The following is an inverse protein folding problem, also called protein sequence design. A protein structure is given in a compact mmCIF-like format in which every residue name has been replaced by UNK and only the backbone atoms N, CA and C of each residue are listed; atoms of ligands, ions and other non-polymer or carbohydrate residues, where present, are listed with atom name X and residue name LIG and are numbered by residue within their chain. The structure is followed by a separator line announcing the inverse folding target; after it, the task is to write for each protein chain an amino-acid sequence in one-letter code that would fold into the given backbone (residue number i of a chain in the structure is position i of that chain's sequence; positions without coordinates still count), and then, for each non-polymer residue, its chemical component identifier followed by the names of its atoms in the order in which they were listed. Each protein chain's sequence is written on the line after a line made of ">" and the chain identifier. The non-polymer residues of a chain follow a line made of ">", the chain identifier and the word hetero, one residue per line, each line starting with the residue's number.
data_IF_319902074266
#
_entry.id   IF_319902074266
#
_cell.length_a   1.000
_cell.length_b   1.000
_cell.length_c   1.000
_cell.angle_alpha   90.00
_cell.angle_beta   90.00
_cell.angle_gamma   90.00
#
_symmetry.space_group_name_H-M   'P 1'
#
loop_
_entity.id
_entity.type
_entity.pdbx_description
1 polymer ?
#
# COMPACT_ATOMS: atom_id res chain seq x y z
N UNK A 1 17.04 -11.13 -7.09
CA UNK A 1 16.53 -10.13 -7.73
C UNK A 1 15.46 -10.42 -8.87
N UNK A 2 16.24 -11.25 -10.08
CA UNK A 2 15.69 -12.33 -10.88
C UNK A 2 14.43 -12.90 -10.47
N UNK A 3 14.58 -13.98 -9.34
CA UNK A 3 13.27 -15.03 -8.93
C UNK A 3 11.91 -14.71 -8.10
N UNK A 4 12.34 -13.37 -7.79
CA UNK A 4 11.47 -12.35 -7.34
C UNK A 4 10.58 -11.79 -8.59
N UNK A 5 11.21 -11.34 -9.97
CA UNK A 5 10.74 -10.61 -10.94
C UNK A 5 9.72 -11.77 -11.80
N UNK A 6 10.21 -13.00 -11.82
CA UNK A 6 9.44 -14.22 -12.75
C UNK A 6 8.52 -14.98 -11.76
N UNK A 7 8.55 -14.96 -10.81
CA UNK A 7 7.43 -15.48 -9.70
C UNK A 7 5.99 -14.27 -9.85
N UNK A 8 6.53 -12.99 -9.78
CA UNK A 8 5.41 -11.43 -9.99
C UNK A 8 4.74 -11.88 -11.28
N UNK A 9 5.56 -12.08 -12.08
CA UNK A 9 5.32 -12.34 -14.01
C UNK A 9 4.29 -13.33 -13.82
N UNK A 10 4.48 -14.57 -13.10
CA UNK A 10 3.66 -15.71 -13.50
C UNK A 10 2.94 -15.87 -12.91
N UNK A 11 2.64 -15.03 -11.54
CA UNK A 11 1.00 -14.22 -10.61
C UNK A 11 -0.05 -13.66 -11.53
N UNK A 12 0.95 -12.59 -12.37
CA UNK A 12 0.30 -11.46 -13.29
C UNK A 12 -0.49 -11.89 -14.62
N UNK A 13 -0.24 -13.34 -15.40
CA UNK A 13 -0.65 -13.91 -16.04
C UNK A 13 -1.25 -15.55 -15.85
N UNK A 14 -1.49 -15.47 -14.70
CA UNK A 14 -2.39 -16.93 -14.11
C UNK A 14 -4.02 -16.36 -14.58
N UNK A 15 -4.43 -16.72 -15.62
CA UNK A 15 -5.82 -16.80 -16.14
C UNK A 15 -6.67 -18.39 -15.09
N UNK A 16 -7.28 -17.93 -14.57
CA UNK A 16 -8.58 -18.93 -14.13
C UNK A 16 -9.48 -19.74 -15.40
N UNK A 17 -9.65 -20.59 -15.63
CA UNK A 17 -9.61 -21.14 -16.68
C UNK A 17 -11.02 -20.71 -17.14
N UNK A 18 -11.93 -20.11 -16.47
CA UNK A 18 -13.40 -19.91 -16.68
C UNK A 18 -14.31 -18.75 -16.98
N UNK A 19 -12.99 -17.95 -17.84
CA UNK A 19 -13.50 -16.78 -18.63
C UNK A 19 -14.60 -15.50 -18.02
N UNK A 20 -14.49 -15.26 -17.21
CA UNK A 20 -15.31 -14.09 -15.94
C UNK A 20 -14.01 -13.08 -16.37
N UNK A 21 -14.56 -12.06 -17.20
CA UNK A 21 -14.41 -10.77 -17.30
C UNK A 21 -14.79 -10.05 -15.97
N UNK A 22 -13.78 -9.92 -14.92
CA UNK A 22 -14.11 -9.30 -13.92
C UNK A 22 -13.38 -7.72 -13.58
N UNK A 23 -14.28 -7.04 -13.72
CA UNK A 23 -13.11 -5.37 -14.13
C UNK A 23 -12.64 -5.12 -12.76
N UNK A 24 -11.27 -4.93 -12.73
CA UNK A 24 -10.19 -4.30 -11.63
C UNK A 24 -10.93 -3.68 -10.47
N UNK A 25 -11.97 -2.82 -10.74
CA UNK A 25 -12.29 -1.62 -9.96
C UNK A 25 -13.80 -2.58 -8.73
N UNK A 26 -14.32 -3.35 -9.64
CA UNK A 26 -15.05 -3.91 -8.97
C UNK A 26 -15.03 -5.02 -7.62
N UNK A 27 -14.22 -5.65 -7.20
CA UNK A 27 -13.61 -6.61 -6.50
C UNK A 27 -12.60 -5.94 -4.89
N UNK A 28 -12.43 -4.54 -4.46
CA UNK A 28 -12.46 -4.24 -3.87
C UNK A 28 -13.00 -3.20 -3.01
N UNK A 29 -14.39 -3.93 -2.36
CA UNK A 29 -15.25 -3.94 -1.20
C UNK A 29 -14.98 -4.22 -0.25
N UNK A 30 -14.20 -3.05 0.36
CA UNK A 30 -13.66 -2.89 2.05
C UNK A 30 -14.64 -2.30 2.42
N UNK A 31 -15.98 -2.54 3.58
CA UNK A 31 -16.11 -1.84 4.55
C UNK A 31 -15.40 -2.04 5.65
N UNK A 32 -15.17 -0.34 6.23
CA UNK A 32 -14.58 -0.15 7.48
C UNK A 32 -15.32 0.03 8.65
N UNK A 33 -15.04 -1.29 9.16
CA UNK A 33 -16.12 -1.82 9.92
C UNK A 33 -15.28 -0.92 11.61
N UNK A 34 -16.80 -0.77 12.71
CA UNK A 34 -16.19 0.12 14.25
C UNK A 34 -15.81 -1.07 15.04
N UNK A 35 -15.47 -1.15 16.24
CA UNK A 35 -14.78 -1.83 16.74
C UNK A 35 -15.62 -2.92 17.69
N UNK A 36 -15.51 -4.13 17.28
CA UNK A 36 -16.80 -5.34 18.16
C UNK A 36 -15.66 -6.49 18.21
N UNK A 37 -16.01 -6.61 20.10
CA UNK A 37 -14.77 -7.31 20.52
C UNK A 37 -15.28 -8.65 20.01
N UNK A 38 -13.53 -9.34 19.68
CA UNK A 38 -13.48 -11.09 19.35
C UNK A 38 -12.18 -10.60 19.22
N UNK A 39 -11.42 -12.01 20.34
CA UNK A 39 -10.27 -12.57 20.94
C UNK A 39 -9.38 -12.70 19.54
N UNK A 40 -7.96 -11.48 19.88
CA UNK A 40 -6.91 -11.04 19.01
C UNK A 40 -6.01 -12.06 18.61
N UNK A 41 -6.61 -12.94 17.32
CA UNK A 41 -5.71 -13.28 15.95
C UNK A 41 -5.61 -12.08 15.21
N UNK A 42 -5.54 -11.08 14.97
CA UNK A 42 -5.41 -10.21 14.73
C UNK A 42 -4.33 -9.81 13.73
N UNK A 43 -3.81 -10.58 12.36
CA UNK A 43 -3.25 -9.70 11.11
C UNK A 43 -4.11 -8.15 11.01
N UNK A 44 -3.39 -7.13 12.15
CA UNK A 44 -3.95 -5.98 11.99
C UNK A 44 -3.53 -4.87 10.39
N UNK A 45 -4.59 -5.82 9.33
CA UNK A 45 -4.28 -4.75 8.04
C UNK A 45 -4.90 -3.15 8.61
N UNK A 46 -4.39 -2.17 7.97
CA UNK A 46 -4.89 -0.71 7.72
C UNK A 46 -4.13 -0.48 6.68
N UNK A 47 -5.32 -0.25 6.00
CA UNK A 47 -5.21 0.93 5.00
C UNK A 47 -5.81 2.51 5.25
N UNK A 48 -4.92 3.32 4.83
CA UNK A 48 -5.37 4.88 4.99
C UNK A 48 -4.68 5.68 4.16
N UNK A 49 -4.70 6.91 4.64
CA UNK A 49 -4.34 8.41 3.90
C UNK A 49 -3.25 8.87 4.90
N UNK A 50 -2.24 9.13 4.45
CA UNK A 50 -1.52 10.47 5.25
C UNK A 50 -0.79 11.10 4.06
N UNK A 51 -0.74 12.75 4.71
CA UNK A 51 0.26 13.39 3.84
C UNK A 51 1.64 13.49 3.89
N UNK A 52 2.29 13.17 3.12
CA UNK A 52 3.98 13.10 3.41
C UNK A 52 4.50 14.02 2.11
N UNK A 53 5.55 14.52 2.56
CA UNK A 53 6.00 15.92 1.67
C UNK A 53 4.85 16.70 0.69
N UNK A 54 3.76 16.73 1.63
CA UNK A 54 3.16 18.31 0.82
C UNK A 54 2.11 17.14 0.24
N UNK A 55 1.97 16.07 0.06
CA UNK A 55 0.92 14.93 -1.19
C UNK A 55 0.45 14.10 -0.25
N UNK A 56 -0.87 14.00 -0.50
CA UNK A 56 -1.75 13.07 0.04
C UNK A 56 -1.36 11.62 -0.35
N UNK A 57 -1.00 10.71 0.80
CA UNK A 57 -0.39 9.17 0.07
C UNK A 57 -1.56 8.25 0.47
N UNK A 58 -1.78 7.20 -0.14
CA UNK A 58 -2.26 6.00 0.33
C UNK A 58 -1.35 5.12 0.71
N UNK A 59 -1.82 4.50 1.86
CA UNK A 59 -0.50 3.91 2.20
C UNK A 59 -1.08 2.35 3.26
N UNK A 60 -0.98 0.91 3.08
CA UNK A 60 -1.00 -0.01 3.51
C UNK A 60 -0.27 -0.41 4.70
N UNK A 61 -0.83 -1.17 5.60
CA UNK A 61 0.07 -1.89 6.57
C UNK A 61 -0.03 -2.91 7.00
N UNK A 62 0.66 -4.06 7.26
CA UNK A 62 0.45 -5.15 7.86
C UNK A 62 1.12 -5.24 9.55
N UNK A 63 0.77 -5.21 10.43
CA UNK A 63 1.25 -5.63 11.67
C UNK A 63 2.08 -4.38 12.59
N UNK A 64 1.06 -3.33 12.25
CA UNK A 64 1.54 -1.92 12.90
C UNK A 64 1.17 -0.92 11.88
N UNK A 65 0.55 0.17 12.23
CA UNK A 65 0.08 1.67 11.50
C UNK A 65 1.61 2.85 11.50
N UNK A 66 1.67 3.35 10.65
CA UNK A 66 3.12 4.21 10.46
C UNK A 66 2.94 5.53 11.87
N UNK A 67 2.02 5.92 12.21
CA UNK A 67 1.93 6.31 13.38
C UNK A 67 1.67 5.94 14.90
N UNK A 68 1.54 4.52 15.16
CA UNK A 68 1.59 3.80 16.16
C UNK A 68 2.87 3.57 16.88
N UNK A 69 3.17 3.47 17.90
CA UNK A 69 4.26 2.71 18.07
C UNK A 69 4.89 2.05 17.57
N UNK A 70 6.33 1.80 17.40
CA UNK A 70 7.12 0.66 16.45
C UNK A 70 6.67 -0.72 16.99
N UNK A 71 6.00 -1.53 16.03
CA UNK A 71 5.61 -2.82 16.28
C UNK A 71 6.75 -3.39 16.94
N UNK A 72 6.03 -4.96 17.68
CA UNK A 72 7.21 -5.65 18.48
C UNK A 72 8.32 -6.20 17.64
N UNK A 73 8.74 -6.02 16.16
CA UNK A 73 9.48 -6.58 15.87
C UNK A 73 10.75 -6.13 15.59
N UNK A 74 12.03 -6.03 15.57
CA UNK A 74 12.76 -5.98 15.25
C UNK A 74 13.32 -5.38 13.70
N UNK A 75 12.38 -6.08 12.64
CA UNK A 75 12.81 -5.71 11.41
C UNK A 75 11.24 -5.18 10.94
N UNK A 76 11.21 -4.12 9.92
CA UNK A 76 10.49 -3.73 9.04
C UNK A 76 10.60 -4.18 7.53
N UNK A 77 9.65 -4.66 6.82
CA UNK A 77 9.49 -4.82 5.26
C UNK A 77 8.55 -3.72 4.67
N UNK A 78 9.60 -2.47 3.80
CA UNK A 78 9.40 -1.36 3.41
C UNK A 78 9.17 -2.10 1.62
N UNK A 79 7.59 -1.34 1.15
CA UNK A 79 7.53 -2.29 -0.44
C UNK A 79 7.43 -0.59 -0.81
N UNK A 80 8.30 -0.42 -1.93
CA UNK A 80 7.81 0.81 -2.77
C UNK A 80 7.24 0.83 -3.78
N UNK A 81 5.85 1.13 -3.95
CA UNK A 81 5.16 0.95 -5.25
C UNK A 81 6.27 1.56 -6.31
N UNK A 82 5.90 0.67 -7.59
CA UNK A 82 7.25 0.85 -8.78
C UNK A 82 5.96 0.85 -9.80
N UNK A 83 5.85 0.48 -10.84
CA UNK A 83 5.11 0.73 -12.24
C UNK A 83 4.21 -0.66 -12.10
N UNK A 84 2.50 -0.84 -11.75
CA UNK A 84 2.10 0.55 -11.42
C UNK A 84 1.98 0.97 -10.32
N UNK A 85 1.87 2.14 -10.05
CA UNK A 85 2.26 3.47 -8.94
C UNK A 85 0.82 2.88 -7.76
N UNK A 86 0.72 1.99 -7.84
CA UNK A 86 -0.75 2.30 -6.70
C UNK A 86 -0.68 0.75 -5.56
N UNK A 87 -1.05 1.47 -4.72
CA UNK A 87 -0.83 0.10 -3.59
C UNK A 87 -1.88 -0.84 -3.44
N UNK A 88 -3.23 -0.60 -4.05
CA UNK A 88 -3.96 -1.78 -4.15
C UNK A 88 -4.12 -3.24 -5.32
N UNK A 89 -3.12 -2.43 -6.39
CA UNK A 89 -2.66 -3.63 -6.99
C UNK A 89 -1.69 -4.42 -6.33
N UNK A 90 -0.99 -4.49 -5.24
CA UNK A 90 0.15 -5.04 -4.59
C UNK A 90 -0.55 -5.63 -3.11
N UNK A 91 -1.68 -5.40 -2.83
CA UNK A 91 -2.19 -6.11 -1.69
C UNK A 91 -2.11 -7.59 -1.73
N UNK A 92 -2.86 -8.36 -2.55
CA UNK A 92 -2.48 -9.54 -2.21
C UNK A 92 -1.49 -10.18 -1.90
N UNK A 93 -0.49 -9.59 -2.86
CA UNK A 93 1.10 -10.02 -2.50
C UNK A 93 1.46 -9.99 -1.21
N UNK A 94 1.29 -8.28 -0.84
CA UNK A 94 2.00 -7.81 0.55
C UNK A 94 1.18 -8.84 1.55
N UNK A 95 -0.20 -9.12 1.63
CA UNK A 95 -0.59 -9.84 2.04
C UNK A 95 0.35 -11.12 2.58
N UNK A 96 -0.06 -11.92 1.35
CA UNK A 96 1.13 -13.16 1.45
C UNK A 96 2.61 -13.27 1.74
N UNK A 97 3.33 -11.77 1.98
CA UNK A 97 4.37 -11.85 2.37
C UNK A 97 4.27 -11.22 3.51
N UNK A 98 3.66 -10.74 4.42
CA UNK A 98 3.60 -10.42 5.78
C UNK A 98 2.87 -12.00 6.64
N UNK A 99 1.91 -12.44 6.08
CA UNK A 99 1.70 -13.91 6.31
C UNK A 99 2.54 -14.91 6.47
N UNK A 100 3.66 -14.68 5.12
CA UNK A 100 4.38 -16.43 5.40
C UNK A 100 5.62 -15.81 6.10
N UNK A 101 6.21 -14.44 6.35
CA UNK A 101 7.08 -14.40 6.97
C UNK A 101 6.91 -13.71 8.19
N UNK A 102 5.80 -13.06 8.62
CA UNK A 102 5.51 -12.63 9.93
C UNK A 102 6.23 -11.62 10.15
N UNK A 103 7.01 -10.75 9.56
CA UNK A 103 7.46 -9.47 9.75
C UNK A 103 6.80 -8.45 9.09
N UNK A 104 6.44 -7.37 10.05
CA UNK A 104 5.51 -6.51 9.44
C UNK A 104 5.85 -5.57 8.09
N UNK A 105 5.27 -5.44 6.99
CA UNK A 105 4.97 -5.02 6.06
C UNK A 105 4.08 -3.65 5.75
N UNK A 106 5.06 -2.58 5.25
CA UNK A 106 4.65 -1.12 5.16
C UNK A 106 4.57 -1.03 3.64
N UNK A 107 3.62 0.03 2.88
CA UNK A 107 3.60 0.53 1.54
C UNK A 107 3.21 1.76 1.70
N UNK A 108 3.81 2.32 0.49
CA UNK A 108 2.80 3.59 0.10
C UNK A 108 3.03 3.63 -1.49
N UNK A 109 2.55 4.44 -2.11
CA UNK A 109 1.92 4.81 -3.75
C UNK A 109 3.00 5.49 -4.09
N UNK A 110 2.94 5.48 -5.48
CA UNK A 110 3.74 6.29 -5.94
C UNK A 110 3.13 7.97 -5.68
N UNK A 111 3.58 9.16 -5.07
CA UNK A 111 3.39 10.36 -5.22
C UNK A 111 2.15 10.87 -6.29
N UNK A 112 1.08 11.11 -6.34
CA UNK A 112 0.16 11.91 -6.74
C UNK A 112 -0.12 11.01 -7.80
N UNK A 113 0.05 9.09 -7.90
CA UNK A 113 -0.74 8.19 -8.76
C UNK A 113 -1.99 7.85 -7.93
N UNK A 114 -2.28 8.00 -6.61
CA UNK A 114 -3.74 7.96 -6.13
C UNK A 114 -4.55 8.61 -5.24
N UNK A 115 -5.49 9.21 -5.87
CA UNK A 115 -6.42 10.31 -4.98
C UNK A 115 -7.00 9.75 -3.78
N UNK A 116 -7.15 9.95 -2.81
CA UNK A 116 -7.92 10.01 -1.95
C UNK A 116 -9.82 10.19 -2.38
N UNK A 117 -10.29 9.84 -1.57
CA UNK A 117 -11.79 9.77 -1.73
C UNK A 117 -12.44 10.99 -2.00
N UNK A 118 -13.36 11.40 -3.04
CA UNK A 118 -13.91 12.78 -3.12
C UNK A 118 -14.38 13.53 -1.94
N UNK A 119 -14.83 12.80 -1.19
CA UNK A 119 -15.37 13.07 0.06
C UNK A 119 -14.65 13.06 1.38
N UNK A 120 -13.23 13.37 1.09
CA UNK A 120 -12.40 14.04 1.73
C UNK A 120 -12.00 15.33 1.26
N UNK A 121 -11.09 16.33 2.60
CA UNK A 121 -10.87 17.87 2.12
C UNK A 121 -8.95 17.10 1.91
N UNK A 122 -8.54 16.06 1.29
CA UNK A 122 -7.38 16.31 0.96
C UNK A 122 -7.40 15.63 -0.47
N UNK A 123 -6.22 16.43 -1.30
CA UNK A 123 -5.98 16.23 -2.14
C UNK A 123 -4.71 16.04 -3.20
N UNK A 124 -4.28 16.49 -4.43
CA UNK A 124 -3.11 16.48 -4.72
C UNK A 124 -2.31 17.57 -4.54
N UNK A 125 -1.63 18.11 -3.95
CA UNK A 125 -1.23 19.77 -3.98
C UNK A 125 -1.51 20.09 -5.08
N UNK A 126 -1.40 22.18 -5.51
CA UNK A 126 -1.56 22.60 -6.58
C UNK A 126 0.05 22.57 -6.95
N UNK A 127 0.49 22.40 -6.59
CA UNK A 127 2.29 22.36 -6.69
C UNK A 127 2.96 20.93 -7.60
N UNK A 128 2.69 20.70 -9.00
CA UNK A 128 3.18 19.26 -9.35
C UNK A 128 4.47 19.14 -8.97
N UNK A 129 5.21 19.97 -8.89
CA UNK A 129 6.41 20.00 -8.42
C UNK A 129 7.22 18.73 -7.60
N UNK A 130 6.17 18.56 -6.60
CA UNK A 130 6.37 17.70 -5.29
C UNK A 130 5.94 16.48 -5.64
N UNK A 131 5.77 16.12 -7.17
CA UNK A 131 5.18 14.50 -7.46
C UNK A 131 5.93 14.41 -8.68
N UNK A 132 5.90 15.37 -9.68
CA UNK A 132 5.96 15.27 -11.27
C UNK A 132 7.07 14.87 -11.89
N UNK A 133 8.49 14.45 -10.35
CA UNK A 133 9.60 14.41 -11.09
C UNK A 133 10.52 12.86 -10.03
N UNK A 134 11.71 12.76 -10.73
CA UNK A 134 12.20 11.48 -9.88
C UNK A 134 12.76 11.62 -8.90
N UNK A 135 13.53 13.25 -8.62
CA UNK A 135 14.31 13.66 -7.04
C UNK A 135 12.96 13.62 -6.35
N UNK A 136 11.63 14.54 -6.73
CA UNK A 136 10.60 14.24 -5.89
C UNK A 136 10.05 13.17 -5.11
N UNK A 137 9.97 12.49 -5.80
CA UNK A 137 9.53 10.55 -6.11
C UNK A 137 10.31 9.95 -4.74
N UNK A 138 11.96 10.31 -4.85
CA UNK A 138 12.68 10.25 -3.69
C UNK A 138 12.71 11.06 -2.46
N UNK A 139 12.38 12.05 -2.80
CA UNK A 139 12.46 13.12 -1.84
C UNK A 139 10.87 12.50 -1.01
N UNK A 140 9.68 12.06 -1.47
CA UNK A 140 8.90 11.71 -0.90
C UNK A 140 8.97 10.75 0.26
N UNK A 141 9.40 9.58 -0.58
CA UNK A 141 9.94 8.15 -0.05
C UNK A 141 10.59 8.00 0.96
N UNK A 142 11.71 9.34 0.85
CA UNK A 142 12.36 9.73 2.14
C UNK A 142 11.93 10.02 3.24
N UNK A 143 10.62 11.17 3.02
CA UNK A 143 10.04 11.76 4.19
C UNK A 143 9.11 10.49 4.86
N UNK A 144 8.50 9.83 4.34
CA UNK A 144 8.03 8.34 4.56
C UNK A 144 8.78 8.00 5.73
N UNK A 145 10.03 7.36 5.45
CA UNK A 145 11.30 6.76 6.27
C UNK A 145 11.10 7.30 7.55
N UNK A 146 11.66 8.58 7.15
CA UNK A 146 11.82 9.55 8.29
C UNK A 146 10.66 9.79 9.31
N UNK A 147 9.72 9.30 8.92
CA UNK A 147 8.58 9.69 10.30
C UNK A 147 8.44 8.29 11.32
#
# INVERSE_FOLDING_TARGET
>A
VHYFIQLGIEFLFWKEEDGTDNSFSDSFGYTISEPGNSPPTSTTFKGGWLTINGVSSHILTWGGWVEDPPPESDSLILFMCGVPGITLFYYNFLEKLYNSLKIPVWTICVAGHELPPSSSNMGLPDDPKLYNNVKAQVDHKMAFIKR
#
